data_IF_714812159995
#
_entry.id   IF_714812159995
#
_cell.length_a   1.000
_cell.length_b   1.000
_cell.length_c   1.000
_cell.angle_alpha   90.00
_cell.angle_beta   90.00
_cell.angle_gamma   90.00
#
_symmetry.space_group_name_H-M   'P 1'
#
loop_
_entity.id
_entity.type
_entity.pdbx_description
1 polymer ?
#
# COMPACT_ATOMS: atom_id res chain seq x y z
N UNK A 1 -14.44 -26.56 0.38
CA UNK A 1 -13.93 -25.28 0.10
C UNK A 1 -14.91 -24.93 1.62
N UNK A 2 -13.46 -23.74 2.51
CA UNK A 2 -14.41 -23.38 3.80
C UNK A 2 -13.64 -22.23 4.04
N UNK A 3 -14.94 -21.26 3.94
CA UNK A 3 -14.96 -20.14 3.78
C UNK A 3 -14.86 -19.62 5.44
N UNK A 4 -14.09 -19.06 5.62
CA UNK A 4 -14.18 -17.97 7.37
C UNK A 4 -13.73 -16.80 7.59
N UNK A 5 -14.59 -15.94 7.86
CA UNK A 5 -14.88 -14.43 8.24
C UNK A 5 -14.13 -13.98 9.61
N UNK A 6 -13.62 -12.90 9.79
CA UNK A 6 -12.88 -12.44 10.37
C UNK A 6 -13.03 -11.10 10.60
N UNK A 7 -12.78 -9.79 11.38
CA UNK A 7 -12.90 -8.69 12.05
C UNK A 7 -11.52 -8.43 11.62
N UNK A 8 -11.14 -7.93 10.76
CA UNK A 8 -9.75 -6.73 11.02
C UNK A 8 -10.07 -4.97 11.42
N UNK A 9 -8.86 -5.08 12.41
CA UNK A 9 -8.55 -3.72 12.89
C UNK A 9 -7.21 -3.74 12.79
N UNK A 10 -7.09 -2.45 11.29
CA UNK A 10 -5.32 -2.15 11.70
C UNK A 10 -4.57 -1.52 12.86
N UNK A 11 -5.17 -1.61 13.41
CA UNK A 11 -4.52 -1.11 15.56
C UNK A 11 -3.72 -2.21 15.43
N UNK A 12 -4.05 -3.69 15.62
CA UNK A 12 -3.62 -4.70 15.69
C UNK A 12 -2.69 -4.91 15.13
N UNK A 13 -2.37 -4.71 14.02
CA UNK A 13 -1.20 -4.74 13.12
C UNK A 13 0.09 -3.61 13.09
N UNK A 14 0.21 -2.78 14.47
CA UNK A 14 0.77 -1.73 14.72
C UNK A 14 0.42 -0.38 13.94
N UNK A 15 -0.49 -0.12 13.08
CA UNK A 15 -0.95 0.72 11.78
C UNK A 15 -1.86 1.66 13.19
N UNK A 16 -1.59 2.88 13.12
CA UNK A 16 -2.54 3.81 14.04
C UNK A 16 -4.10 4.34 13.02
N UNK A 17 -5.02 4.29 13.85
CA UNK A 17 -6.50 4.85 13.10
C UNK A 17 -6.28 6.30 12.90
N UNK A 18 -6.78 6.11 11.45
CA UNK A 18 -7.09 7.60 11.12
C UNK A 18 -8.28 7.83 10.69
N UNK A 19 -8.74 9.29 10.89
CA UNK A 19 -10.17 9.84 10.22
C UNK A 19 -10.16 9.38 8.85
N UNK A 20 -11.62 9.41 8.15
CA UNK A 20 -11.82 9.32 6.67
C UNK A 20 -11.29 10.47 6.33
N UNK A 21 -11.65 11.45 6.72
CA UNK A 21 -11.08 12.49 5.87
C UNK A 21 -9.37 12.95 5.84
N UNK A 22 -8.58 12.28 6.22
CA UNK A 22 -7.16 11.94 6.00
C UNK A 22 -6.96 10.97 5.12
N UNK A 23 -7.71 10.53 4.30
CA UNK A 23 -8.17 9.25 3.81
C UNK A 23 -8.65 9.55 2.09
N UNK A 24 -8.83 10.91 2.28
CA UNK A 24 -10.02 11.67 0.90
C UNK A 24 -8.93 11.38 -0.16
N UNK A 25 -9.23 10.97 -1.13
CA UNK A 25 -8.79 11.20 -2.74
C UNK A 25 -9.37 12.42 -3.28
N UNK A 26 -8.29 13.15 -4.12
CA UNK A 26 -9.10 14.44 -5.06
C UNK A 26 -9.35 14.16 -6.42
N UNK A 27 -8.94 14.72 -7.27
CA UNK A 27 -8.55 14.65 -8.77
C UNK A 27 -7.74 13.38 -9.62
N UNK A 28 -7.72 13.46 -10.53
CA UNK A 28 -7.25 12.18 -11.10
C UNK A 28 -5.25 13.10 -10.91
N UNK A 29 -5.25 14.58 -11.22
CA UNK A 29 -3.86 15.15 -10.86
C UNK A 29 -3.24 15.10 -9.89
N UNK A 30 -4.37 15.23 -8.78
CA UNK A 30 -3.81 15.22 -6.86
C UNK A 30 -3.77 13.48 -6.82
N UNK A 31 -4.11 12.86 -7.14
CA UNK A 31 -4.53 11.50 -6.51
C UNK A 31 -2.86 10.66 -7.43
N UNK A 32 -2.36 11.36 -8.84
CA UNK A 32 -1.72 10.63 -9.11
C UNK A 32 -0.46 10.97 -8.21
N UNK A 33 -0.20 12.50 -7.88
CA UNK A 33 0.72 13.23 -7.31
C UNK A 33 0.89 12.71 -5.46
N UNK A 34 -0.03 12.22 -5.44
CA UNK A 34 -0.65 11.56 -4.12
C UNK A 34 0.11 10.03 -4.28
N UNK A 35 0.43 9.29 -5.43
CA UNK A 35 0.26 7.88 -5.27
C UNK A 35 2.14 8.24 -5.08
N UNK A 36 2.47 8.81 -6.57
CA UNK A 36 3.90 9.18 -6.70
C UNK A 36 4.94 9.79 -5.57
N UNK A 37 3.78 10.37 -4.55
CA UNK A 37 4.46 10.97 -3.00
C UNK A 37 4.54 9.94 -1.84
N UNK A 38 3.40 8.84 -1.85
CA UNK A 38 3.91 7.45 -1.25
C UNK A 38 4.95 6.72 -1.78
N UNK A 39 4.94 6.22 -2.76
CA UNK A 39 6.05 5.53 -3.67
C UNK A 39 7.10 5.98 -3.35
N UNK A 40 7.80 7.78 -3.60
CA UNK A 40 8.68 8.53 -3.36
C UNK A 40 8.87 8.15 -1.95
N UNK A 41 8.21 7.68 -0.50
CA UNK A 41 8.34 7.75 0.63
C UNK A 41 8.43 10.16 1.04
N UNK A 42 7.67 11.02 -0.08
CA UNK A 42 7.35 11.92 0.58
C UNK A 42 6.05 12.30 1.11
N UNK A 43 5.43 11.58 1.33
CA UNK A 43 3.84 11.67 1.69
C UNK A 43 3.81 10.49 3.13
N UNK A 44 3.61 10.24 4.29
CA UNK A 44 3.59 9.51 4.97
C UNK A 44 2.50 9.87 5.57
N UNK A 45 1.93 9.25 6.78
CA UNK A 45 1.11 8.99 7.68
C UNK A 45 -0.30 8.47 7.07
N UNK A 46 -1.48 8.86 7.38
CA UNK A 46 -2.67 7.84 7.08
C UNK A 46 -3.05 6.98 5.69
N UNK A 47 -2.63 7.94 4.40
CA UNK A 47 -2.53 7.83 2.74
C UNK A 47 -1.85 6.38 2.51
N UNK A 48 0.09 6.70 3.00
CA UNK A 48 0.75 5.91 3.15
C UNK A 48 0.37 4.49 4.03
N UNK A 49 -0.33 4.20 5.53
CA UNK A 49 -0.39 3.37 6.10
C UNK A 49 -1.83 2.35 5.30
N UNK A 50 -2.90 3.32 4.51
CA UNK A 50 -3.49 2.54 3.91
C UNK A 50 -3.07 1.85 2.72
N UNK A 51 -2.28 2.50 2.09
CA UNK A 51 -1.36 2.11 0.77
C UNK A 51 -1.11 0.89 1.50
N UNK A 52 -0.13 0.88 2.15
CA UNK A 52 0.76 -0.87 3.11
C UNK A 52 -0.43 -1.45 3.13
N UNK A 53 -1.51 -1.69 4.10
CA UNK A 53 -2.04 -2.20 4.69
C UNK A 53 -2.97 -3.08 3.33
N UNK A 54 -3.20 -2.53 2.03
CA UNK A 54 -3.91 -3.32 1.12
C UNK A 54 -2.69 -4.01 0.27
N UNK A 55 -1.57 -3.78 0.37
CA UNK A 55 -0.37 -4.11 -0.39
C UNK A 55 -0.10 -5.02 0.34
N UNK A 56 -0.25 -4.97 1.80
CA UNK A 56 0.00 -6.48 2.88
C UNK A 56 -0.98 -7.61 2.23
N UNK A 57 -2.28 -7.19 2.12
CA UNK A 57 -3.00 -8.06 1.50
C UNK A 57 -3.10 -8.87 0.86
N UNK A 58 -2.61 -8.17 -0.63
CA UNK A 58 -2.07 -8.42 -1.67
C UNK A 58 -0.85 -9.24 -2.02
N UNK A 59 -0.16 -9.09 -1.17
CA UNK A 59 1.07 -10.32 -0.73
C UNK A 59 0.46 -11.39 -0.39
N UNK A 60 -0.24 -11.23 0.93
CA UNK A 60 -0.62 -12.25 1.62
C UNK A 60 -1.47 -13.20 0.52
N UNK A 61 -2.20 -12.84 -0.40
CA UNK A 61 -3.56 -13.35 -1.40
C UNK A 61 -2.41 -14.17 -2.36
N UNK A 62 -0.95 -13.40 -2.91
CA UNK A 62 -0.13 -13.69 -3.92
C UNK A 62 0.46 -15.14 -3.35
N UNK A 63 0.56 -15.19 -2.04
CA UNK A 63 1.76 -16.02 -1.50
C UNK A 63 2.84 -15.49 -0.91
N UNK A 64 3.11 -14.58 -1.00
CA UNK A 64 4.56 -13.89 -0.73
C UNK A 64 4.68 -13.12 0.42
N UNK A 65 3.47 -13.68 1.39
CA UNK A 65 3.85 -13.37 3.20
C UNK A 65 2.86 -14.06 3.44
N UNK A 66 3.26 -15.17 4.69
CA UNK A 66 2.21 -15.55 5.37
C UNK A 66 1.25 -14.87 6.19
N UNK A 67 1.29 -14.09 6.44
CA UNK A 67 0.17 -13.32 6.96
C UNK A 67 0.15 -11.52 6.72
N UNK A 68 -0.67 -11.07 7.36
CA UNK A 68 -0.38 -9.70 7.19
C UNK A 68 0.20 -9.01 7.80
N UNK A 69 0.94 -9.28 8.87
CA UNK A 69 1.99 -8.69 10.12
C UNK A 69 3.40 -8.77 8.99
N UNK A 70 3.78 -9.47 8.57
CA UNK A 70 4.82 -9.91 6.97
C UNK A 70 4.76 -9.17 6.21
N UNK A 71 3.07 -9.30 5.40
CA UNK A 71 3.03 -8.34 4.36
C UNK A 71 3.15 -6.97 4.65
N UNK A 72 2.81 -6.48 6.02
CA UNK A 72 3.27 -5.28 6.02
C UNK A 72 4.53 -4.89 6.03
N UNK A 73 5.28 -5.47 6.56
CA UNK A 73 7.01 -5.09 6.71
C UNK A 73 7.33 -5.64 5.05
N UNK A 74 7.10 -6.42 4.42
CA UNK A 74 7.21 -6.57 2.73
C UNK A 74 7.15 -5.06 1.99
N UNK A 75 5.52 -5.05 2.30
CA UNK A 75 5.25 -3.32 1.93
C UNK A 75 5.98 -2.37 2.00
N UNK A 76 6.17 -2.09 3.28
CA UNK A 76 7.27 -0.88 3.84
C UNK A 76 8.84 -1.24 3.20
N UNK A 77 9.36 -2.30 3.54
CA UNK A 77 10.07 -2.23 1.96
C UNK A 77 10.02 -2.09 1.04
N UNK A 78 9.48 -2.28 0.11
CA UNK A 78 9.13 -2.46 -1.33
C UNK A 78 9.11 -0.68 -1.35
N UNK A 79 8.75 0.25 -0.53
CA UNK A 79 8.24 1.52 -0.47
C UNK A 79 9.51 2.47 -0.33
N UNK A 80 10.18 2.10 1.15
CA UNK A 80 11.37 2.51 1.75
C UNK A 80 12.66 1.74 0.69
N UNK A 81 12.56 1.10 0.16
CA UNK A 81 13.72 0.82 -0.72
C UNK A 81 13.38 1.52 -1.79
N UNK A 82 12.94 2.28 -2.55
CA UNK A 82 12.43 2.61 -3.81
C UNK A 82 11.86 1.92 -4.88
N UNK A 83 11.65 0.47 -4.44
CA UNK A 83 11.46 -0.68 -5.63
C UNK A 83 10.17 -0.42 -6.17
N UNK A 84 9.17 -0.16 -5.47
CA UNK A 84 7.62 0.36 -6.00
C UNK A 84 7.33 1.14 -7.05
N UNK A 85 8.34 2.47 -6.61
CA UNK A 85 8.16 3.99 -7.43
C UNK A 85 9.19 2.95 -8.54
N UNK A 86 10.12 2.75 -8.51
CA UNK A 86 11.13 2.40 -10.12
C UNK A 86 9.96 1.51 -10.90
N UNK A 87 9.12 0.20 -9.83
CA UNK A 87 8.10 -0.37 -10.93
C UNK A 87 7.02 0.25 -11.46
N UNK A 88 6.44 1.12 -10.88
CA UNK A 88 5.78 2.28 -11.77
C UNK A 88 6.14 3.41 -12.85
N UNK A 89 7.75 3.67 -12.60
CA UNK A 89 8.48 3.97 -13.17
C UNK A 89 8.98 3.15 -14.86
N UNK A 90 8.90 1.98 -14.96
CA UNK A 90 9.09 1.26 -15.61
C UNK A 90 7.63 0.74 -16.16
N UNK A 91 6.76 0.61 -15.79
CA UNK A 91 5.42 0.91 -16.13
C UNK A 91 5.23 1.85 -17.02
N UNK A 92 5.59 2.91 -16.47
CA UNK A 92 4.93 4.03 -17.64
C UNK A 92 5.92 4.66 -18.71
N UNK A 93 6.86 4.00 -18.97
CA UNK A 93 8.02 3.87 -20.00
C UNK A 93 7.39 2.83 -20.61
N UNK A 94 6.67 1.86 -20.77
CA UNK A 94 6.45 0.48 -20.92
C UNK A 94 5.66 0.74 -22.05
N UNK A 95 6.17 0.31 -22.81
CA UNK A 95 5.37 0.28 -24.51
C UNK A 95 5.22 -1.26 -24.91
N UNK A 96 3.69 -1.27 -24.95
CA UNK A 96 3.39 -3.04 -25.80
C UNK A 96 3.98 -2.81 -27.03
N UNK A 97 4.67 -4.35 -27.32
CA UNK A 97 4.82 -4.49 -29.20
C UNK A 97 3.35 -4.74 -29.68
#
# INVERSE_FOLDING_TARGET
DKVTSAILDVSWLGIPRAPVGELRGGDARENAATIDGILSGKVAGAKRDMTIVNAAGGFVVAGLARDLKEGIELAREEIDSGRALEKLRALQNYRAK
#
